data_IF_982402884569
#
_entry.id   IF_982402884569
#
_cell.length_a   1.000
_cell.length_b   1.000
_cell.length_c   1.000
_cell.angle_alpha   90.00
_cell.angle_beta   90.00
_cell.angle_gamma   90.00
#
_symmetry.space_group_name_H-M   'P 1'
#
loop_
_entity.id
_entity.type
_entity.pdbx_description
1 polymer ?
#
# COMPACT_ATOMS: atom_id res chain seq x y z
N UNK A 1 -0.48 4.63 11.71
CA UNK A 1 1.15 3.88 12.06
C UNK A 1 2.41 3.92 11.65
N UNK A 2 3.65 4.25 12.24
CA UNK A 2 4.56 4.00 10.99
C UNK A 2 5.19 3.05 9.76
N UNK A 3 5.55 3.68 8.82
CA UNK A 3 5.76 2.78 7.71
C UNK A 3 6.41 1.56 8.06
N UNK A 4 6.76 0.59 8.12
CA UNK A 4 7.21 -0.64 7.95
C UNK A 4 8.26 -0.42 7.17
N UNK A 5 9.48 -0.83 7.14
CA UNK A 5 10.80 -1.48 6.27
C UNK A 5 10.31 -2.64 5.45
N UNK A 6 9.96 -3.63 6.08
CA UNK A 6 9.93 -4.95 5.37
C UNK A 6 8.84 -5.91 6.42
N UNK A 7 7.63 -6.13 5.18
CA UNK A 7 6.48 -6.94 5.30
C UNK A 7 6.97 -9.06 5.80
N UNK A 8 8.73 -8.85 5.34
CA UNK A 8 8.76 -10.35 5.65
C UNK A 8 9.96 -10.71 6.39
N UNK A 9 10.30 -12.04 6.96
CA UNK A 9 11.03 -12.31 7.80
C UNK A 9 12.47 -12.14 6.43
N UNK A 10 13.93 -12.18 6.88
CA UNK A 10 14.96 -12.59 6.28
C UNK A 10 15.12 -13.38 4.94
N UNK A 11 14.36 -14.54 5.49
CA UNK A 11 14.03 -16.01 4.98
C UNK A 11 12.67 -15.83 3.97
N UNK A 12 11.95 -14.92 3.90
CA UNK A 12 10.67 -14.80 3.47
C UNK A 12 9.50 -16.09 4.26
N UNK A 13 10.26 -16.32 4.85
CA UNK A 13 8.75 -17.96 5.39
C UNK A 13 8.07 -17.31 6.52
N UNK A 14 7.98 -16.16 6.79
CA UNK A 14 7.11 -15.37 7.71
C UNK A 14 6.83 -13.87 6.76
N UNK A 15 5.28 -13.69 6.60
CA UNK A 15 4.64 -12.54 5.94
C UNK A 15 4.03 -11.82 6.85
N UNK A 16 3.56 -10.63 6.79
CA UNK A 16 2.61 -9.69 7.13
C UNK A 16 2.24 -9.54 6.48
N UNK A 17 0.04 -9.27 6.91
CA UNK A 17 -0.61 -8.26 5.88
C UNK A 17 -1.89 -7.57 6.64
N UNK A 18 -2.49 -6.61 5.70
CA UNK A 18 -3.74 -6.36 6.70
C UNK A 18 -2.92 -5.51 7.64
N UNK A 19 -3.68 -5.43 9.01
CA UNK A 19 -3.40 -4.56 9.88
C UNK A 19 -1.67 -4.66 10.74
N UNK A 20 -1.63 -5.43 10.62
CA UNK A 20 -0.18 -6.50 11.16
C UNK A 20 1.04 -5.33 9.85
N UNK A 21 0.69 -5.40 8.91
CA UNK A 21 1.67 -4.65 7.83
C UNK A 21 1.06 -3.06 7.93
N UNK A 22 0.34 -2.99 7.59
CA UNK A 22 -0.17 -1.56 7.48
C UNK A 22 -1.45 -1.18 7.87
N UNK A 23 -1.88 -1.21 9.36
CA UNK A 23 -3.06 -0.49 10.18
C UNK A 23 -3.66 1.01 9.42
N UNK A 24 -4.49 0.81 9.23
CA UNK A 24 -5.47 2.08 8.49
C UNK A 24 -6.26 2.66 9.24
N UNK A 25 -6.56 4.18 9.43
CA UNK A 25 -7.39 4.84 10.12
C UNK A 25 -8.83 3.88 9.48
N UNK A 26 -10.21 3.60 10.74
CA UNK A 26 -11.35 3.36 10.81
C UNK A 26 -12.10 4.66 9.72
N UNK A 27 -11.99 5.51 9.71
CA UNK A 27 -12.49 6.56 8.95
C UNK A 27 -12.44 6.46 7.37
N UNK A 28 -11.41 5.30 6.92
CA UNK A 28 -10.73 5.10 5.26
C UNK A 28 -12.21 4.10 5.19
N UNK A 29 -12.77 3.23 5.89
CA UNK A 29 -13.58 2.05 5.57
C UNK A 29 -12.72 0.98 4.59
N UNK A 30 -11.21 0.71 4.59
CA UNK A 30 -10.47 0.16 3.86
C UNK A 30 -9.62 -0.53 4.11
N UNK A 31 -9.31 -0.74 5.97
CA UNK A 31 -8.58 -1.87 6.37
C UNK A 31 -8.81 -3.27 6.23
N UNK A 32 -9.73 -3.54 6.16
CA UNK A 32 -10.36 -5.02 5.33
C UNK A 32 -10.86 -5.11 3.80
N UNK A 33 -10.51 -4.53 3.08
CA UNK A 33 -10.40 -4.38 1.80
C UNK A 33 -9.08 -4.19 1.41
N UNK A 34 -7.96 -3.46 2.18
CA UNK A 34 -6.40 -4.13 1.74
C UNK A 34 -6.25 -4.69 2.13
N UNK A 35 -6.63 -5.43 3.25
CA UNK A 35 -6.11 -7.18 3.57
C UNK A 35 -6.15 -8.16 2.79
N UNK A 36 -7.46 -8.23 2.17
CA UNK A 36 -8.44 -9.07 1.08
C UNK A 36 -7.43 -8.58 -0.16
N UNK A 37 -7.09 -7.28 -0.35
CA UNK A 37 -6.11 -7.75 -1.73
C UNK A 37 -4.29 -7.99 -1.29
N UNK A 38 -4.37 -7.79 0.00
CA UNK A 38 -2.83 -8.18 0.22
C UNK A 38 -2.99 -9.93 0.04
N UNK A 39 -4.05 -10.54 0.49
CA UNK A 39 -4.26 -12.46 0.43
C UNK A 39 -4.70 -12.83 -0.87
N UNK A 40 -5.43 -11.74 -1.78
CA UNK A 40 -5.71 -12.22 -2.85
C UNK A 40 -4.68 -12.10 -4.26
N UNK A 41 -3.53 -11.33 -3.72
CA UNK A 41 -2.29 -10.57 -4.54
C UNK A 41 -1.58 -11.44 -4.06
N UNK A 42 -1.10 -11.88 -2.62
CA UNK A 42 0.15 -12.63 -2.36
C UNK A 42 -0.15 -14.20 -2.43
N UNK A 43 -1.28 -14.81 -2.64
CA UNK A 43 -1.18 -16.18 -3.32
C UNK A 43 -1.09 -16.46 -4.66
N UNK A 44 -1.18 -15.56 -5.23
CA UNK A 44 -0.96 -15.13 -6.40
C UNK A 44 0.96 -15.27 -7.22
N UNK A 45 1.46 -14.78 -6.01
CA UNK A 45 2.81 -14.77 -6.29
C UNK A 45 3.62 -16.34 -6.24
N UNK A 46 3.07 -17.73 -5.45
CA UNK A 46 3.52 -18.46 -5.50
C UNK A 46 3.98 -19.21 -6.57
N UNK A 47 2.76 -18.86 -8.24
CA UNK A 47 2.61 -19.28 -9.27
C UNK A 47 4.11 -18.71 -9.94
N UNK A 48 4.52 -18.17 -9.33
CA UNK A 48 6.00 -17.24 -10.25
C UNK A 48 6.87 -18.11 -9.30
N UNK A 49 7.79 -18.64 -10.73
CA UNK A 49 9.35 -19.19 -9.94
C UNK A 49 9.61 -19.23 -8.32
N UNK A 50 9.89 -20.06 -7.67
CA UNK A 50 9.93 -19.77 -6.02
C UNK A 50 11.19 -20.73 -5.89
N UNK A 51 12.40 -20.42 -5.91
CA UNK A 51 13.80 -20.84 -5.38
C UNK A 51 13.92 -19.67 -4.41
N UNK A 52 14.34 -20.06 -2.86
CA UNK A 52 15.14 -19.57 -1.87
C UNK A 52 16.08 -18.25 -2.03
N UNK A 53 16.45 -17.91 -3.42
CA UNK A 53 17.32 -17.01 -3.56
C UNK A 53 16.80 -15.78 -4.14
N UNK A 54 15.64 -16.32 -4.43
CA UNK A 54 14.60 -15.02 -5.28
C UNK A 54 13.24 -14.76 -4.64
N UNK A 55 13.00 -15.96 -3.29
CA UNK A 55 11.71 -15.25 -3.34
C UNK A 55 11.37 -14.27 -2.17
N UNK A 56 12.78 -13.69 -1.25
CA UNK A 56 12.87 -12.34 -0.41
C UNK A 56 13.17 -11.04 -1.54
N UNK A 57 13.24 -11.53 -3.08
CA UNK A 57 12.92 -9.93 -4.14
C UNK A 57 11.75 -10.15 -4.76
N UNK A 58 11.31 -11.05 -4.80
CA UNK A 58 9.57 -11.27 -4.81
C UNK A 58 8.94 -10.45 -3.81
N UNK A 59 9.02 -10.99 -2.69
CA UNK A 59 8.67 -10.41 -1.73
C UNK A 59 8.62 -8.76 -1.30
N UNK A 60 9.54 -8.61 -1.38
CA UNK A 60 9.98 -6.82 -1.64
C UNK A 60 9.20 -6.44 -2.21
N UNK A 61 9.47 -7.01 -4.00
CA UNK A 61 9.06 -6.54 -4.88
C UNK A 61 7.16 -6.36 -4.96
N UNK A 62 6.49 -7.24 -4.03
CA UNK A 62 5.31 -7.37 -4.11
C UNK A 62 5.00 -6.13 -2.71
N UNK A 63 5.71 -5.93 -1.99
CA UNK A 63 5.26 -5.22 -0.84
C UNK A 63 5.50 -4.11 -1.23
N UNK A 64 6.66 -3.87 -2.03
CA UNK A 64 6.83 -2.68 -2.88
C UNK A 64 5.61 -1.68 -3.66
N UNK A 65 5.05 -3.02 -4.11
CA UNK A 65 3.70 -3.11 -5.15
C UNK A 65 2.29 -2.26 -3.76
N UNK A 66 2.52 -3.13 -3.08
CA UNK A 66 1.07 -2.65 -2.26
C UNK A 66 1.52 -1.61 -1.45
N UNK A 67 2.48 -0.93 -0.77
CA UNK A 67 2.92 0.34 -0.06
C UNK A 67 2.77 1.31 -0.97
N UNK A 68 2.26 1.18 -2.06
CA UNK A 68 1.84 2.88 -3.17
C UNK A 68 0.52 2.82 -3.07
N UNK A 69 -0.02 1.68 -3.14
CA UNK A 69 -1.48 1.97 -2.52
C UNK A 69 -2.34 2.49 -0.86
N UNK A 70 -1.62 1.49 -0.43
CA UNK A 70 -1.58 1.89 1.04
C UNK A 70 -1.15 3.65 1.18
N UNK A 71 -0.36 4.29 0.93
CA UNK A 71 0.56 5.09 0.91
C UNK A 71 -0.89 6.54 0.35
N UNK A 72 -1.14 6.07 -0.99
CA UNK A 72 -2.31 6.77 -1.68
C UNK A 72 -3.51 6.76 -0.78
N UNK A 73 -4.14 5.84 0.04
CA UNK A 73 -5.05 5.55 0.82
C UNK A 73 -4.68 6.43 2.43
N UNK A 74 -3.68 6.78 2.63
CA UNK A 74 -3.34 7.81 3.84
C UNK A 74 -3.08 8.94 2.99
N UNK A 75 -2.76 9.24 2.33
CA UNK A 75 -2.74 10.81 1.32
C UNK A 75 -4.17 11.05 1.54
N UNK A 76 -5.36 10.46 0.80
CA UNK A 76 -6.86 10.87 0.84
C UNK A 76 -7.16 10.90 1.92
N UNK A 77 -6.79 10.37 2.80
CA UNK A 77 -7.06 10.34 4.63
C UNK A 77 -6.72 11.30 4.93
N UNK A 78 -5.72 11.96 4.91
CA UNK A 78 -5.21 12.90 5.36
C UNK A 78 -6.06 13.87 5.02
N UNK A 79 -6.55 14.50 3.26
CA UNK A 79 -7.14 15.10 2.90
C UNK A 79 -8.48 15.39 3.59
N UNK A 80 -8.59 14.35 3.46
CA UNK A 80 -10.37 14.20 3.96
C UNK A 80 -10.40 14.70 5.85
N UNK A 81 -9.48 14.09 6.34
CA UNK A 81 -9.47 14.54 8.11
C UNK A 81 -9.49 16.14 7.73
N UNK A 82 -8.38 16.65 7.13
CA UNK A 82 -8.14 18.61 6.81
C UNK A 82 -9.59 19.09 6.69
N UNK A 83 -10.25 18.78 5.87
CA UNK A 83 -11.79 18.80 5.40
C UNK A 83 -12.68 18.56 6.45
N UNK A 84 -12.44 18.10 7.36
CA UNK A 84 -13.29 17.20 8.59
C UNK A 84 -12.75 18.09 10.21
N UNK A 85 -11.68 18.83 9.70
CA UNK A 85 -10.90 19.54 10.89
C UNK A 85 -11.76 21.09 10.96
N UNK A 86 -11.25 21.77 12.05
CA UNK A 86 -12.11 23.09 12.17
C UNK A 86 -10.64 24.31 11.60
N UNK A 87 -11.34 25.12 11.58
CA UNK A 87 -10.54 26.66 10.63
C UNK A 87 -9.11 26.59 11.23
N UNK A 88 -9.00 26.70 12.42
CA UNK A 88 -7.80 27.12 13.59
C UNK A 88 -6.89 25.60 13.22
N UNK A 89 -7.85 24.60 13.05
CA UNK A 89 -6.57 23.68 12.43
C UNK A 89 -6.33 23.07 11.00
N UNK A 90 -7.14 23.71 10.40
CA UNK A 90 -6.63 23.71 8.71
C UNK A 90 -5.55 24.89 8.74
N UNK A 91 -5.86 25.86 9.08
CA UNK A 91 -4.70 27.13 9.50
C UNK A 91 -3.28 26.48 9.43
N UNK A 92 -3.47 25.57 10.94
CA UNK A 92 -2.21 25.43 11.05
C UNK A 92 -1.29 24.16 10.25
N UNK A 93 -2.22 23.45 9.57
CA UNK A 93 -1.98 21.88 8.55
C UNK A 93 -1.13 22.65 7.14
N UNK A 94 -1.73 23.52 6.81
CA UNK A 94 -2.02 24.92 5.86
C UNK A 94 -0.32 25.06 5.77
N UNK A 95 0.24 25.67 6.95
CA UNK A 95 1.21 26.23 7.37
C UNK A 95 2.53 24.90 6.91
N UNK A 96 2.12 24.06 7.47
CA UNK A 96 2.90 22.95 7.02
C UNK A 96 3.40 22.09 5.89
N UNK A 97 2.19 22.41 4.96
CA UNK A 97 1.90 21.40 3.63
C UNK A 97 1.77 22.71 2.60
N UNK A 98 3.01 23.16 1.82
CA UNK A 98 2.99 24.30 1.05
C UNK A 98 2.86 23.06 -0.35
N UNK A 99 1.91 23.00 -1.06
CA UNK A 99 1.99 22.24 -2.64
C UNK A 99 1.41 21.00 -2.57
N UNK A 100 0.14 20.29 -2.91
CA UNK A 100 -0.33 19.41 -3.58
C UNK A 100 -2.23 19.59 -3.60
N UNK A 101 -2.33 20.18 -4.89
CA UNK A 101 -3.81 20.39 -4.73
C UNK A 101 -4.40 19.69 -6.10
N UNK A 102 -5.62 19.41 -5.57
CA UNK A 102 -6.64 18.43 -6.60
C UNK A 102 -6.30 17.24 -7.29
N UNK A 103 -6.79 15.98 -6.29
CA UNK A 103 -7.13 14.60 -6.79
C UNK A 103 -8.31 15.11 -7.21
N UNK A 104 -8.54 14.96 -8.75
CA UNK A 104 -10.24 14.87 -9.12
C UNK A 104 -10.55 13.72 -8.69
N UNK A 105 -11.92 13.86 -8.57
CA UNK A 105 -12.75 12.91 -7.71
C UNK A 105 -13.09 11.62 -8.41
N UNK A 106 -12.22 10.71 -9.07
CA UNK A 106 -12.22 9.53 -9.80
C UNK A 106 -11.12 8.88 -8.27
N UNK A 107 -12.68 8.59 -7.72
CA UNK A 107 -12.22 6.97 -6.94
C UNK A 107 -12.36 5.63 -7.09
N UNK A 108 -11.58 5.49 -8.75
CA UNK A 108 -12.02 4.05 -8.98
C UNK A 108 -10.51 3.39 -8.86
N UNK A 109 -10.00 4.22 -9.01
CA UNK A 109 -8.41 3.57 -8.20
C UNK A 109 -8.09 2.76 -6.76
N UNK A 110 -9.49 3.35 -6.36
CA UNK A 110 -9.32 2.43 -4.69
C UNK A 110 -10.09 1.29 -4.81
N UNK A 111 -10.84 0.93 -5.94
CA UNK A 111 -11.43 -0.41 -5.99
C UNK A 111 -11.09 -1.20 -7.15
N UNK A 112 -10.03 -0.53 -7.90
CA UNK A 112 -9.15 -1.88 -8.63
C UNK A 112 -7.56 -2.10 -8.00
N UNK A 113 -7.82 -3.73 -8.61
CA UNK A 113 -6.61 -3.91 -8.06
C UNK A 113 -5.84 -3.93 -9.19
N UNK A 114 -4.60 -3.25 -9.55
CA UNK A 114 -3.82 -3.42 -10.61
C UNK A 114 -2.62 -4.70 -10.51
N UNK A 115 -3.39 -5.63 -11.01
CA UNK A 115 -2.25 -6.66 -10.99
C UNK A 115 -1.44 -6.79 -12.35
N UNK A 116 -1.58 -5.98 -13.14
CA UNK A 116 -0.76 -5.62 -14.57
C UNK A 116 0.63 -5.27 -14.39
N UNK A 117 0.63 -4.17 -13.14
CA UNK A 117 1.53 -3.86 -12.92
C UNK A 117 2.24 -3.81 -11.66
N UNK A 118 1.41 -5.34 -10.99
CA UNK A 118 2.33 -6.33 -10.16
C UNK A 118 3.17 -7.36 -11.04
N UNK A 119 2.39 -7.87 -12.51
CA UNK A 119 3.28 -8.79 -12.92
C UNK A 119 4.48 -8.22 -13.72
N UNK A 120 4.53 -6.93 -14.23
CA UNK A 120 5.57 -5.72 -14.68
C UNK A 120 6.74 -6.18 -13.86
N UNK A 121 6.50 -5.61 -12.81
CA UNK A 121 7.43 -5.16 -11.10
C UNK A 121 8.26 -6.69 -11.26
N UNK A 122 7.35 -8.04 -11.19
CA UNK A 122 7.66 -9.45 -10.98
C UNK A 122 8.81 -9.51 -11.75
N UNK A 123 7.79 -9.24 -13.20
CA UNK A 123 8.92 -9.89 -14.57
C UNK A 123 10.66 -9.37 -14.36
N UNK A 124 10.78 -8.07 -13.63
CA UNK A 124 12.45 -7.93 -13.83
C UNK A 124 12.86 -9.02 -12.69
N UNK A 125 12.55 -9.70 -11.49
CA UNK A 125 12.89 -11.07 -11.18
C UNK A 125 12.39 -12.56 -11.48
N UNK A 126 12.05 -12.36 -13.16
CA UNK A 126 12.01 -13.86 -13.83
C UNK A 126 13.95 -13.94 -14.63
N UNK A 127 14.41 -13.13 -14.54
CA UNK A 127 15.34 -13.75 -15.18
C UNK A 127 16.83 -13.94 -14.84
N UNK A 128 16.63 -14.23 -13.47
CA UNK A 128 18.17 -14.51 -12.86
C UNK A 128 17.70 -16.23 -12.58
#
# INVERSE_FOLDING_TARGET
MPKLHSWSSSSGNVIMIGDAAHAMPASSGQGVNQALEDAFSLAKIPSYECNDEVWPKVLRAWQSWRQDKIDRIHEMMRATNMMRSSELERSKLLETESKDQSTKNNMQWLFDLDLDTLEAKLADHRKL
#
